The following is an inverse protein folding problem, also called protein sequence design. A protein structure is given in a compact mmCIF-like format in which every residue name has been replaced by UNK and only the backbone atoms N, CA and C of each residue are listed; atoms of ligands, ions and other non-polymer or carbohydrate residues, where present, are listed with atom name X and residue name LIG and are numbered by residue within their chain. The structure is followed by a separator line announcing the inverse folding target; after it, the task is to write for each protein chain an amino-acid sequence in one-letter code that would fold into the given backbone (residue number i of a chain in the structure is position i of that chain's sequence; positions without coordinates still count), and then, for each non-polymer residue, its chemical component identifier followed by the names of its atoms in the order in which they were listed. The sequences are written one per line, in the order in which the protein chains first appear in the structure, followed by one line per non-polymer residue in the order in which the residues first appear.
data_IF_070318014160
#
_entry.id   IF_070318014160
#
_cell.length_a   1.000
_cell.length_b   1.000
_cell.length_c   1.000
_cell.angle_alpha   90.00
_cell.angle_beta   90.00
_cell.angle_gamma   90.00
#
_symmetry.space_group_name_H-M   'P 1'
#
loop_
_entity.id
_entity.type
_entity.pdbx_description
1 polymer ?
#
# COMPACT_ATOMS: atom_id res chain seq x y z
N UNK A 1 32.63 -16.41 -1.86
CA UNK A 1 32.47 -15.26 -3.09
C UNK A 1 31.62 -14.08 -2.07
N UNK A 2 31.69 -12.94 -2.48
CA UNK A 2 31.42 -12.03 -1.39
C UNK A 2 29.54 -12.06 -1.34
N UNK A 3 29.43 -11.90 -0.43
CA UNK A 3 27.85 -12.50 -0.05
C UNK A 3 26.66 -10.81 -1.32
N UNK A 4 26.32 -11.12 -2.13
CA UNK A 4 25.16 -10.27 -2.83
C UNK A 4 24.65 -9.12 -1.90
N UNK A 5 24.26 -8.09 -2.51
CA UNK A 5 23.63 -6.90 -1.21
C UNK A 5 22.50 -7.25 -1.90
N UNK A 6 21.36 -7.78 -1.13
CA UNK A 6 19.75 -7.71 -0.91
C UNK A 6 19.36 -6.15 -2.03
N UNK A 7 18.26 -6.82 -2.66
CA UNK A 7 17.75 -5.25 -3.11
C UNK A 7 16.98 -5.05 -1.81
N UNK A 8 16.25 -3.60 -1.87
CA UNK A 8 16.21 -2.88 -1.20
C UNK A 8 14.13 -1.90 -1.33
N UNK A 9 13.36 -3.00 -1.16
CA UNK A 9 11.79 -1.94 -1.20
C UNK A 9 11.81 -1.19 0.11
N UNK A 10 11.51 -0.05 0.25
CA UNK A 10 11.00 0.96 1.05
C UNK A 10 9.41 1.36 0.77
N UNK A 11 8.51 0.41 1.29
CA UNK A 11 7.08 1.05 1.27
C UNK A 11 6.78 1.86 2.85
N UNK A 12 6.21 3.03 1.77
CA UNK A 12 5.62 4.56 2.18
C UNK A 12 4.06 4.42 2.52
N UNK A 13 3.34 4.66 3.11
CA UNK A 13 2.08 4.83 3.08
C UNK A 13 1.30 4.84 4.54
N UNK A 14 0.29 4.30 5.28
CA UNK A 14 -0.38 5.11 6.36
C UNK A 14 -0.70 3.71 7.16
N UNK A 15 -1.58 3.97 8.13
CA UNK A 15 -1.60 2.81 8.88
C UNK A 15 -2.17 1.12 8.52
N UNK A 16 -2.04 1.08 7.07
CA UNK A 16 -2.51 -0.13 6.44
C UNK A 16 -1.31 -0.81 6.08
N UNK A 17 0.28 0.49 5.72
CA UNK A 17 1.32 -0.41 5.78
C UNK A 17 1.96 -0.46 7.46
N UNK A 18 1.70 0.21 7.94
CA UNK A 18 2.24 0.17 9.87
C UNK A 18 1.38 -1.11 10.02
N UNK A 19 0.57 -1.72 9.37
CA UNK A 19 -0.26 -2.95 10.16
C UNK A 19 -1.30 -2.79 10.87
N UNK A 20 -1.66 -1.81 10.86
CA UNK A 20 -2.62 -1.74 12.43
C UNK A 20 -4.11 -2.30 12.00
N UNK A 21 -4.57 -3.08 12.90
CA UNK A 21 -5.64 -4.05 12.94
C UNK A 21 -5.27 -5.79 13.02
N UNK A 22 -3.76 -5.66 12.88
CA UNK A 22 -3.55 -7.05 12.86
C UNK A 22 -2.46 -7.12 14.21
N UNK A 23 -2.81 -7.92 15.32
CA UNK A 23 -2.34 -8.02 16.16
C UNK A 23 -1.50 -9.70 15.88
N UNK A 24 -1.91 -10.39 15.44
CA UNK A 24 -0.89 -11.59 15.04
C UNK A 24 0.40 -11.50 14.36
N UNK A 25 0.06 -11.30 13.19
CA UNK A 25 1.43 -10.93 12.24
C UNK A 25 2.01 -9.64 12.29
N UNK A 26 1.31 -8.74 12.66
CA UNK A 26 1.59 -7.01 12.17
C UNK A 26 1.58 -6.39 10.81
N UNK A 27 0.76 -7.16 9.69
CA UNK A 27 0.03 -6.66 8.83
C UNK A 27 0.95 -7.03 7.80
N UNK A 28 -0.06 -6.68 6.38
CA UNK A 28 0.73 -7.17 4.97
C UNK A 28 1.96 -7.36 4.37
N UNK A 29 2.56 -5.62 5.45
CA UNK A 29 3.89 -5.47 5.21
C UNK A 29 4.80 -6.22 5.74
N UNK A 30 4.54 -6.62 7.22
CA UNK A 30 5.19 -7.66 7.90
C UNK A 30 5.11 -9.07 6.93
N UNK A 31 4.53 -9.24 7.14
CA UNK A 31 3.38 -10.81 6.45
C UNK A 31 4.65 -10.87 5.00
N UNK A 32 4.83 -9.88 3.82
CA UNK A 32 5.67 -9.92 2.92
C UNK A 32 7.39 -9.91 3.75
N UNK A 33 7.68 -9.24 4.70
CA UNK A 33 9.17 -8.82 4.97
C UNK A 33 9.41 -10.19 5.81
N UNK A 34 8.94 -11.51 6.31
CA UNK A 34 8.97 -12.11 6.93
C UNK A 34 8.76 -13.31 5.94
N UNK A 35 7.94 -13.46 4.88
CA UNK A 35 8.45 -14.38 3.66
C UNK A 35 9.27 -14.18 2.81
N UNK A 36 10.05 -12.88 2.52
CA UNK A 36 10.98 -12.64 1.81
C UNK A 36 12.49 -13.06 2.57
N UNK A 37 12.32 -12.50 4.01
CA UNK A 37 13.63 -13.44 5.11
C UNK A 37 14.01 -14.70 4.87
N UNK A 38 12.66 -15.32 4.55
CA UNK A 38 12.77 -17.06 4.24
C UNK A 38 13.48 -17.52 3.13
N UNK A 39 13.42 -16.68 2.11
CA UNK A 39 13.78 -16.97 0.68
C UNK A 39 15.74 -16.58 0.35
N UNK A 40 15.97 -17.53 -0.08
CA UNK A 40 17.79 -17.23 -0.49
C UNK A 40 17.77 -15.98 -1.23
N UNK A 41 18.26 -15.13 -0.58
CA UNK A 41 18.49 -13.85 -2.06
C UNK A 41 17.42 -12.82 -2.06
N UNK A 42 16.29 -13.21 -1.09
CA UNK A 42 15.25 -12.19 -1.07
C UNK A 42 15.67 -10.98 -0.74
N UNK A 43 14.37 -9.60 -0.85
CA UNK A 43 14.78 -8.68 -0.63
C UNK A 43 14.64 -8.12 0.88
N UNK A 44 15.42 -7.33 0.88
CA UNK A 44 14.73 -6.87 2.37
C UNK A 44 14.08 -5.23 2.16
N UNK A 45 13.21 -5.40 3.33
CA UNK A 45 11.89 -4.67 2.83
C UNK A 45 12.13 -3.89 4.39
N UNK A 46 11.64 -2.38 4.15
CA UNK A 46 11.60 -1.53 5.25
C UNK A 46 10.21 -1.11 5.14
N UNK A 47 9.33 -1.47 6.06
CA UNK A 47 7.42 -0.57 6.26
C UNK A 47 7.57 0.87 6.86
N UNK A 48 7.38 1.34 6.25
CA UNK A 48 7.30 3.41 6.84
C UNK A 48 6.12 3.56 6.98
N UNK A 49 4.96 3.10 7.38
CA UNK A 49 3.42 3.59 7.52
C UNK A 49 3.56 4.17 8.58
N UNK A 50 3.33 5.51 8.63
CA UNK A 50 2.69 6.25 9.57
C UNK A 50 0.85 6.22 9.67
N UNK A 51 0.66 6.25 10.82
CA UNK A 51 -1.31 6.49 10.94
C UNK A 51 -1.88 7.43 10.70
N UNK A 52 -2.72 7.50 9.87
CA UNK A 52 -3.55 9.00 9.53
C UNK A 52 -2.79 9.89 8.35
N UNK A 53 -1.08 9.31 8.24
CA UNK A 53 -0.93 9.85 7.07
C UNK A 53 -2.05 9.53 5.69
N UNK A 54 -2.09 10.84 4.79
CA UNK A 54 -2.12 10.83 4.02
C UNK A 54 -1.25 11.42 3.06
N UNK A 55 -1.49 11.67 1.31
CA UNK A 55 -0.34 11.53 0.48
C UNK A 55 0.23 12.81 0.48
N UNK A 56 -0.20 14.19 1.27
CA UNK A 56 0.99 15.21 1.42
C UNK A 56 1.87 14.77 2.85
N UNK A 57 1.80 14.25 3.79
CA UNK A 57 2.42 13.87 4.61
C UNK A 57 3.53 12.91 4.29
N UNK A 58 3.14 11.82 3.54
CA UNK A 58 3.68 11.05 2.61
C UNK A 58 5.00 11.31 1.66
N UNK A 59 4.72 12.28 0.94
CA UNK A 59 5.47 13.18 -0.35
C UNK A 59 6.40 14.24 0.90
N UNK A 60 6.18 15.01 1.87
CA UNK A 60 7.14 15.54 2.85
C UNK A 60 7.98 14.90 3.32
N UNK A 61 7.89 13.16 3.40
CA UNK A 61 9.10 12.33 4.41
C UNK A 61 9.56 11.60 3.50
N UNK A 62 8.86 11.47 1.93
CA UNK A 62 10.18 10.43 0.95
C UNK A 62 11.03 10.42 0.89
N UNK A 63 11.60 11.69 0.47
CA UNK A 63 12.71 11.65 -0.10
C UNK A 63 14.62 11.67 1.55
N UNK A 64 13.82 11.61 2.49
CA UNK A 64 14.78 11.59 3.62
C UNK A 64 14.50 9.96 3.84
N UNK A 65 13.55 9.55 3.99
CA UNK A 65 13.27 8.39 4.59
C UNK A 65 13.93 7.35 3.23
N UNK A 66 13.59 7.40 2.26
CA UNK A 66 13.97 6.52 0.95
C UNK A 66 15.76 6.87 1.05
N UNK A 67 16.45 7.92 0.84
CA UNK A 67 17.63 8.10 1.05
C UNK A 67 18.55 7.66 2.19
N UNK A 68 17.68 7.65 3.55
CA UNK A 68 18.56 6.97 4.98
C UNK A 68 18.52 4.95 4.50
N UNK A 69 17.75 4.10 3.63
CA UNK A 69 17.96 3.30 3.61
C UNK A 69 18.52 2.24 2.83
N UNK A 70 20.04 3.57 2.46
CA UNK A 70 20.92 2.53 1.47
C UNK A 70 22.08 1.61 2.14
N UNK A 71 21.89 1.74 3.69
CA UNK A 71 22.70 0.24 4.48
C UNK A 71 24.38 1.25 3.84
N UNK A 72 24.67 1.26 2.93
CA UNK A 72 26.24 1.43 2.02
C UNK A 72 26.41 2.81 1.76
N UNK A 73 27.42 2.75 1.54
CA UNK A 73 27.88 4.28 1.71
C UNK A 73 27.74 4.65 -0.09
N UNK A 74 26.88 5.30 -0.36
CA UNK A 74 26.24 5.64 -2.17
C UNK A 74 25.94 4.65 -2.75
N UNK A 75 24.83 4.03 -1.50
CA UNK A 75 23.88 3.11 -2.17
C UNK A 75 22.61 4.09 -1.97
N UNK A 76 21.69 3.62 -2.75
CA UNK A 76 20.15 4.29 -2.60
C UNK A 76 19.81 2.76 -2.75
N UNK A 77 17.88 2.82 -1.89
CA UNK A 77 17.30 1.87 -2.09
C UNK A 77 16.76 1.30 -3.31
N UNK A 78 16.64 0.06 -3.78
CA UNK A 78 16.27 -0.18 -5.40
C UNK A 78 14.89 -0.48 -5.91
N UNK A 79 13.89 0.11 -4.89
CA UNK A 79 12.27 0.21 -5.12
C UNK A 79 11.54 1.25 -4.09
N UNK A 80 10.93 1.32 -4.38
CA UNK A 80 9.64 2.22 -3.25
C UNK A 80 8.01 1.87 -4.05
N UNK A 81 7.20 1.39 -2.75
CA UNK A 81 6.40 0.58 -2.86
C UNK A 81 5.31 1.99 -2.18
N UNK A 82 4.37 2.39 -2.44
CA UNK A 82 3.74 3.67 -2.11
C UNK A 82 2.39 2.72 -1.55
N UNK A 83 1.84 3.16 -0.91
CA UNK A 83 0.25 2.48 -0.46
C UNK A 83 -0.74 3.71 0.45
N UNK A 84 -0.52 4.62 0.12
CA UNK A 84 -1.40 6.06 0.25
C UNK A 84 -2.58 6.19 -0.49
N UNK A 85 -3.69 7.05 0.34
CA UNK A 85 -4.68 7.64 -0.30
C UNK A 85 -6.16 7.54 0.13
N UNK A 86 -6.15 6.58 1.16
CA UNK A 86 -7.56 6.10 1.94
C UNK A 86 -8.18 7.07 3.11
N UNK A 87 -6.64 8.17 3.27
CA UNK A 87 -7.23 8.77 4.33
C UNK A 87 -7.71 10.27 3.71
N UNK A 88 -6.95 9.90 2.93
CA UNK A 88 -7.79 11.46 1.81
C UNK A 88 -8.49 11.29 1.31
N UNK A 89 -9.37 9.97 1.26
CA UNK A 89 -10.55 9.63 0.60
C UNK A 89 -11.72 10.58 1.78
N UNK A 90 -11.54 10.46 3.11
CA UNK A 90 -12.58 11.11 3.75
C UNK A 90 -13.47 12.24 3.69
N UNK A 91 -14.47 12.49 4.39
CA UNK A 91 -15.12 13.88 3.89
C UNK A 91 -15.50 14.28 5.43
N UNK A 92 -15.35 14.90 5.78
CA UNK A 92 -15.40 15.67 7.59
C UNK A 92 -16.56 16.34 7.78
N UNK A 93 -16.59 16.25 9.00
CA UNK A 93 -17.87 16.18 9.86
C UNK A 93 -19.19 16.01 9.51
N UNK A 94 -19.26 15.94 8.38
CA UNK A 94 -20.41 15.13 7.86
C UNK A 94 -20.36 13.43 6.53
N UNK A 95 -21.20 13.16 5.78
CA UNK A 95 -21.39 12.02 4.96
C UNK A 95 -21.21 13.10 3.46
N UNK A 96 -21.84 14.30 3.59
CA UNK A 96 -21.75 15.26 2.21
C UNK A 96 -20.90 15.86 2.78
N UNK A 97 -19.95 16.06 3.56
CA UNK A 97 -18.91 17.26 3.68
C UNK A 97 -17.95 17.23 2.95
N UNK A 98 -17.15 18.08 3.23
CA UNK A 98 -15.91 18.50 2.45
C UNK A 98 -14.79 17.07 2.21
N UNK A 99 -14.02 17.09 1.19
CA UNK A 99 -12.97 16.32 1.12
C UNK A 99 -12.16 16.71 1.73
N UNK A 100 -11.65 15.68 2.85
CA UNK A 100 -9.80 15.75 3.56
C UNK A 100 -8.93 16.26 2.54
N UNK A 101 -9.04 16.01 1.38
CA UNK A 101 -7.83 16.34 0.33
C UNK A 101 -9.40 16.80 -0.80
N UNK A 102 -9.06 17.60 -1.87
CA UNK A 102 -9.98 17.52 -2.90
C UNK A 102 -9.53 16.22 -4.23
N UNK A 103 -10.61 15.66 -4.84
CA UNK A 103 -10.07 14.94 -5.72
C UNK A 103 -9.27 15.44 -6.90
N UNK A 104 -9.32 16.82 -7.69
CA UNK A 104 -8.39 16.73 -8.31
C UNK A 104 -6.60 17.73 -7.37
N UNK A 105 -6.72 18.08 -6.41
CA UNK A 105 -5.56 18.45 -5.45
C UNK A 105 -5.30 17.04 -5.09
N UNK A 106 -5.91 15.99 -5.31
CA UNK A 106 -5.34 14.61 -4.45
C UNK A 106 -4.51 14.25 -6.03
N UNK A 107 -4.80 14.15 -7.43
CA UNK A 107 -4.71 13.69 -8.44
C UNK A 107 -3.33 14.65 -8.84
N UNK A 108 -2.91 16.21 -8.49
CA UNK A 108 -2.01 16.56 -8.90
C UNK A 108 -0.76 16.33 -7.82
N UNK A 109 -1.48 16.10 -6.55
CA UNK A 109 -0.36 15.80 -5.53
C UNK A 109 0.93 14.76 -5.97
N UNK A 110 -0.59 13.69 -6.76
CA UNK A 110 -0.21 12.11 -6.52
C UNK A 110 0.92 12.19 -7.95
N UNK A 111 0.59 13.07 -8.89
CA UNK A 111 1.42 13.10 -9.70
C UNK A 111 3.02 14.06 -9.17
N UNK A 112 2.89 14.73 -8.86
CA UNK A 112 4.10 14.91 -8.28
C UNK A 112 4.76 13.97 -7.01
N UNK A 113 4.14 13.36 -6.38
CA UNK A 113 4.86 12.82 -5.46
C UNK A 113 5.11 11.38 -6.46
N UNK A 114 4.78 11.11 -7.44
CA UNK A 114 5.48 9.99 -8.30
C UNK A 114 6.90 10.32 -8.98
N UNK A 115 6.53 11.49 -9.24
CA UNK A 115 7.36 12.14 -10.22
C UNK A 115 8.72 12.19 -9.08
N UNK A 116 8.85 12.54 -7.81
CA UNK A 116 9.61 12.52 -7.00
C UNK A 116 10.24 10.85 -6.40
N UNK A 117 9.11 9.95 -7.08
CA UNK A 117 9.36 8.81 -6.28
C UNK A 117 10.46 8.29 -7.11
N UNK A 118 9.86 8.05 -8.67
CA UNK A 118 10.59 7.14 -9.58
C UNK A 118 11.78 7.69 -10.02
N UNK A 119 12.06 9.48 -9.41
CA UNK A 119 13.58 10.24 -9.76
C UNK A 119 14.51 9.27 -9.13
N UNK A 120 13.99 9.09 -7.49
CA UNK A 120 14.79 8.30 -6.48
C UNK A 120 14.99 7.20 -6.79
N UNK A 121 13.98 5.94 -6.71
CA UNK A 121 13.75 4.44 -7.49
C UNK A 121 13.01 3.92 -7.87
N UNK A 122 13.00 2.62 -8.71
CA UNK A 122 11.56 1.96 -9.61
C UNK A 122 10.78 1.86 -8.78
N UNK A 123 9.13 2.32 -8.83
CA UNK A 123 8.48 2.47 -7.51
C UNK A 123 7.32 1.56 -8.36
N UNK A 124 6.23 1.29 -7.48
CA UNK A 124 5.31 0.44 -7.36
C UNK A 124 4.31 1.10 -6.92
N UNK A 125 2.83 1.31 -7.07
CA UNK A 125 1.40 2.11 -6.33
C UNK A 125 0.73 0.72 -6.08
N UNK A 126 -0.08 0.71 -4.89
CA UNK A 126 -1.03 -0.29 -4.42
C UNK A 126 -2.18 0.35 -4.19
N UNK A 127 -3.38 -0.06 -4.69
CA UNK A 127 -4.60 0.18 -4.41
C UNK A 127 -5.33 0.61 -3.06
N UNK A 128 -6.33 0.95 -2.71
CA UNK A 128 -7.10 1.51 -1.80
C UNK A 128 -8.42 0.07 -1.23
N UNK A 129 -7.79 0.08 -0.25
CA UNK A 129 -9.19 -1.41 0.61
C UNK A 129 -10.15 -0.48 0.55
N UNK A 130 -11.29 -1.48 0.96
CA UNK A 130 -13.08 -0.77 1.22
C UNK A 130 -12.94 -0.63 2.77
N UNK A 131 -13.90 -0.20 3.01
CA UNK A 131 -14.76 0.41 4.23
C UNK A 131 -15.95 0.05 5.16
N UNK A 132 -16.27 -0.26 5.98
CA UNK A 132 -17.77 -0.47 6.21
C UNK A 132 -18.44 1.03 6.87
N UNK A 133 -18.98 1.38 5.39
CA UNK A 133 -20.21 2.37 5.52
C UNK A 133 -21.18 3.09 6.84
N UNK A 134 -21.51 1.61 7.36
CA UNK A 134 -22.28 1.77 8.47
C UNK A 134 -21.60 1.81 9.79
N UNK A 135 -20.08 1.91 9.58
CA UNK A 135 -19.55 1.98 10.95
C UNK A 135 -19.06 3.59 11.13
N UNK A 136 -19.18 4.39 10.35
CA UNK A 136 -19.40 5.79 10.14
C UNK A 136 -20.44 6.49 10.54
N UNK A 137 -19.50 7.76 11.37
CA UNK A 137 -18.19 8.49 11.28
C UNK A 137 -17.10 7.85 11.88
N UNK A 138 -15.77 7.19 11.46
CA UNK A 138 -14.78 7.28 12.17
C UNK A 138 -14.24 8.13 13.15
N UNK A 139 -13.47 8.25 14.03
CA UNK A 139 -13.31 8.85 15.32
C UNK A 139 -13.94 10.39 15.62
N UNK A 140 -15.70 9.64 14.83
CA UNK A 140 -16.73 10.43 15.18
C UNK A 140 -16.61 11.78 14.41
N UNK A 141 -15.58 11.87 13.63
CA UNK A 141 -15.69 13.21 12.65
C UNK A 141 -15.22 12.44 11.36
N UNK A 142 -14.77 11.53 10.38
CA UNK A 142 -14.59 11.55 9.37
C UNK A 142 -15.33 10.00 8.68
N UNK A 143 -16.30 10.71 7.57
CA UNK A 143 -16.93 9.88 7.05
C UNK A 143 -16.36 9.03 5.66
N UNK A 144 -16.01 7.84 5.33
CA UNK A 144 -15.76 7.30 4.40
C UNK A 144 -16.61 6.64 3.68
N UNK A 145 -16.69 7.17 2.43
CA UNK A 145 -17.38 6.17 1.46
C UNK A 145 -17.13 5.13 0.81
N UNK A 146 -17.18 4.19 -0.18
CA UNK A 146 -17.09 3.38 -0.90
C UNK A 146 -16.82 3.69 -2.44
N UNK A 147 -17.98 4.40 -2.53
CA UNK A 147 -17.98 5.61 -3.93
C UNK A 147 -16.50 6.58 -4.09
N UNK A 148 -16.20 6.90 -3.13
CA UNK A 148 -15.14 7.75 -3.25
C UNK A 148 -14.11 7.47 -2.83
N UNK A 149 -13.92 6.38 -2.34
CA UNK A 149 -12.58 5.31 -2.33
C UNK A 149 -12.27 4.94 -3.62
N UNK A 150 -13.48 4.44 -4.38
CA UNK A 150 -13.25 3.83 -6.05
C UNK A 150 -13.01 4.99 -7.15
N UNK A 151 -13.19 6.37 -6.43
CA UNK A 151 -12.72 7.59 -7.66
C UNK A 151 -11.76 7.66 -7.58
N UNK A 152 -10.98 7.66 -5.91
CA UNK A 152 -9.46 7.78 -5.54
C UNK A 152 -8.76 6.79 -6.40
N UNK A 153 -9.05 5.57 -6.35
CA UNK A 153 -8.46 3.92 -6.78
C UNK A 153 -8.57 4.51 -8.27
N UNK A 154 -9.13 5.05 -8.79
CA UNK A 154 -9.43 5.42 -10.65
C UNK A 154 -7.93 6.99 -10.88
N UNK A 155 -8.19 7.35 -9.81
CA UNK A 155 -7.12 8.65 -9.98
C UNK A 155 -5.78 7.94 -9.31
N UNK A 156 -5.73 7.17 -8.84
CA UNK A 156 -4.15 6.56 -8.60
C UNK A 156 -4.16 5.58 -9.83
N UNK A 157 -4.52 5.01 -10.03
CA UNK A 157 -4.71 4.25 -11.62
C UNK A 157 -4.22 4.99 -12.75
N UNK A 158 -5.00 6.17 -12.90
CA UNK A 158 -4.54 6.91 -13.79
C UNK A 158 -3.26 7.76 -13.72
N UNK A 159 -2.85 7.98 -12.33
CA UNK A 159 -1.24 8.59 -12.29
C UNK A 159 0.00 7.61 -12.28
N UNK A 160 -0.74 6.38 -11.95
CA UNK A 160 0.21 5.55 -12.14
C UNK A 160 0.43 5.40 -14.03
N UNK A 161 -0.48 5.27 -14.39
CA UNK A 161 -0.23 4.81 -15.93
C UNK A 161 -0.33 6.10 -16.50
N UNK A 162 0.26 7.29 -16.14
CA UNK A 162 0.82 8.39 -16.95
C UNK A 162 1.95 8.33 -16.40
N UNK A 163 2.61 7.91 -15.58
CA UNK A 163 3.87 7.77 -15.12
C UNK A 163 4.81 6.60 -15.39
N UNK A 164 3.88 5.77 -16.14
CA UNK A 164 4.35 4.22 -16.29
C UNK A 164 4.80 3.27 -15.31
N UNK A 165 4.30 3.45 -13.92
CA UNK A 165 4.59 2.92 -12.79
C UNK A 165 3.57 1.46 -12.59
N UNK A 166 4.23 0.37 -12.47
CA UNK A 166 2.86 -0.61 -12.45
C UNK A 166 1.67 -0.36 -11.01
N UNK A 167 0.82 -0.54 -10.86
CA UNK A 167 -0.21 -0.31 -10.09
C UNK A 167 -0.72 -1.52 -9.51
N UNK A 168 -1.38 -2.06 -8.32
CA UNK A 168 -1.93 -3.22 -7.94
C UNK A 168 -3.27 -2.61 -7.40
N UNK A 169 -4.66 -2.86 -8.50
CA UNK A 169 -5.60 -2.35 -7.69
C UNK A 169 -6.19 -3.61 -6.63
N UNK A 170 -7.11 -3.06 -5.77
CA UNK A 170 -7.53 -3.76 -4.90
C UNK A 170 -9.03 -3.90 -4.17
N UNK A 171 -9.92 -2.30 -4.25
CA UNK A 171 -10.64 -1.87 -4.13
C UNK A 171 -12.00 -3.54 -4.51
N UNK A 172 -11.64 -3.47 -5.59
CA UNK A 172 -13.01 -4.22 -6.32
C UNK A 172 -12.37 -5.75 -6.14
N UNK A 173 -10.92 -6.17 -5.99
CA UNK A 173 -10.65 -7.50 -5.54
C UNK A 173 -11.53 -7.82 -4.19
N UNK A 174 -11.35 -6.65 -3.49
CA UNK A 174 -12.20 -7.30 -2.08
C UNK A 174 -13.89 -7.22 -2.32
N UNK A 175 -14.48 -6.55 -2.88
CA UNK A 175 -15.63 -6.14 -2.83
C UNK A 175 -16.62 -7.61 -3.39
N UNK A 176 -15.09 -8.29 -4.70
CA UNK A 176 -16.03 -9.78 -5.47
C UNK A 176 -15.31 -10.74 -4.15
N UNK A 177 -15.12 -10.38 -3.21
CA UNK A 177 -14.93 -11.73 -2.31
C UNK A 177 -15.88 -11.79 -1.37
N UNK A 178 -16.87 -12.92 -1.27
CA UNK A 178 -17.84 -13.69 -0.12
C UNK A 178 -16.83 -12.78 1.27
N UNK A 179 -18.16 -12.29 2.06
CA UNK A 179 -17.77 -11.63 3.31
C UNK A 179 -16.44 -10.86 3.81
N UNK A 180 -15.83 -10.19 2.60
CA UNK A 180 -15.08 -9.27 2.57
C UNK A 180 -14.94 -8.36 4.08
N UNK A 181 -16.48 -7.81 4.23
CA UNK A 181 -17.17 -7.26 5.64
C UNK A 181 -15.85 -7.57 6.78
N UNK A 182 -15.67 -8.97 6.94
CA UNK A 182 -15.35 -9.68 8.13
C UNK A 182 -13.52 -9.81 8.17
N UNK A 183 -13.46 -8.92 7.02
CA UNK A 183 -11.67 -8.68 7.28
C UNK A 183 -11.41 -7.24 7.63
N UNK A 184 -12.50 -6.75 8.09
CA UNK A 184 -12.13 -5.13 8.76
C UNK A 184 -12.22 -5.36 9.80
N UNK A 185 -12.04 -4.20 10.62
CA UNK A 185 -12.08 -4.66 12.36
C UNK A 185 -13.23 -3.78 12.51
N UNK A 186 -13.42 -3.57 13.95
CA UNK A 186 -15.06 -2.82 14.50
C UNK A 186 -14.80 -1.48 13.90
N UNK A 187 -13.94 -0.94 13.98
CA UNK A 187 -13.88 0.44 13.14
C UNK A 187 -14.18 0.75 12.00
N UNK A 188 -14.52 -0.31 11.05
CA UNK A 188 -15.11 -0.36 9.99
C UNK A 188 -14.06 0.12 8.72
N UNK A 189 -12.72 1.00 9.43
CA UNK A 189 -11.74 1.44 8.61
C UNK A 189 -10.47 0.47 8.11
N UNK A 190 -10.14 -0.02 9.07
CA UNK A 190 -8.58 -1.23 9.17
C UNK A 190 -8.60 -2.32 8.85
N UNK A 191 -7.79 -3.08 8.12
CA UNK A 191 -7.80 -4.45 7.92
C UNK A 191 -7.79 -5.05 9.36
N UNK A 192 -8.30 -6.13 9.53
CA UNK A 192 -8.07 -6.79 10.56
C UNK A 192 -6.92 -8.15 9.92
N UNK A 193 -5.91 -9.11 11.05
CA UNK A 193 -5.37 -10.08 10.54
C UNK A 193 -5.94 -11.11 9.08
N UNK A 194 -6.88 -11.40 9.32
CA UNK A 194 -7.35 -12.22 7.75
C UNK A 194 -7.26 -10.79 6.28
N UNK A 195 -7.55 -9.70 6.61
CA UNK A 195 -7.97 -8.65 5.75
C UNK A 195 -6.25 -8.57 4.69
N UNK A 196 -5.26 -8.49 5.86
CA UNK A 196 -3.94 -7.90 6.15
C UNK A 196 -3.54 -9.39 5.50
N UNK A 197 -3.74 -10.50 5.66
CA UNK A 197 -3.16 -12.03 5.10
C UNK A 197 -3.67 -11.73 3.58
N UNK A 198 -5.19 -11.51 3.25
CA UNK A 198 -5.34 -11.39 2.11
C UNK A 198 -4.64 -10.22 1.34
N UNK A 199 -4.38 -8.68 1.46
CA UNK A 199 -3.87 -7.93 0.62
C UNK A 199 -2.07 -8.88 0.40
N UNK A 200 -1.84 -9.37 1.69
CA UNK A 200 -0.43 -10.01 1.65
C UNK A 200 0.14 -11.03 0.51
N UNK A 201 -1.02 -11.86 0.37
CA UNK A 201 -1.72 -12.74 -0.50
C UNK A 201 -1.30 -12.46 -2.22
N UNK A 202 -2.19 -11.05 -2.32
CA UNK A 202 -2.15 -10.96 -3.65
C UNK A 202 -0.72 -9.87 -4.07
N UNK A 203 0.21 -9.23 -3.34
CA UNK A 203 1.62 -9.36 -3.61
C UNK A 203 2.29 -9.95 -3.63
N UNK A 204 2.40 -10.84 -3.10
CA UNK A 204 3.26 -12.21 -3.21
C UNK A 204 2.46 -12.49 -4.49
N UNK A 205 1.51 -13.05 -5.21
CA UNK A 205 1.43 -13.52 -6.71
C UNK A 205 1.62 -12.43 -7.93
N UNK A 206 1.95 -10.95 -7.35
CA UNK A 206 1.95 -9.57 -7.67
C UNK A 206 3.31 -9.86 -9.32
N UNK A 207 2.57 -9.59 -10.39
CA UNK A 207 3.81 -9.79 -11.61
C UNK A 207 4.90 -8.92 -11.60
N UNK A 208 4.42 -7.95 -11.30
CA UNK A 208 5.28 -6.66 -11.49
C UNK A 208 6.43 -6.44 -10.07
N UNK A 209 6.01 -6.93 -8.55
CA UNK A 209 6.55 -6.98 -7.54
C UNK A 209 7.55 -7.97 -8.01
N UNK A 210 7.00 -9.28 -8.44
CA UNK A 210 7.59 -10.28 -8.12
C UNK A 210 9.16 -10.12 -9.44
N UNK A 211 8.71 -9.68 -10.35
CA UNK A 211 9.81 -9.22 -11.39
C UNK A 211 10.71 -8.36 -10.80
N UNK A 212 10.07 -7.12 -10.35
CA UNK A 212 10.94 -6.21 -9.68
C UNK A 212 12.00 -6.98 -8.96
N UNK A 213 11.62 -7.97 -7.86
CA UNK A 213 12.46 -8.48 -6.60
C UNK A 213 12.91 -9.55 -7.37
N UNK A 214 12.92 -9.91 -8.45
CA UNK A 214 14.11 -11.07 -9.30
C UNK A 214 13.49 -12.84 -8.53
N UNK A 215 12.30 -12.59 -8.59
CA UNK A 215 11.75 -13.66 -7.73
C UNK A 215 10.56 -14.13 -9.03
N UNK A 216 10.59 -15.73 -9.39
CA UNK A 216 9.76 -16.30 -9.81
C UNK A 216 8.35 -16.92 -9.06
N UNK A 217 7.59 -16.69 -10.19
CA UNK A 217 5.92 -17.33 -9.36
C UNK A 217 6.31 -18.82 -9.06
N UNK A 218 6.11 -18.77 -8.21
CA UNK A 218 6.04 -20.10 -7.70
C UNK A 218 4.51 -21.16 -8.22
N UNK A 219 3.91 -21.96 -9.56
CA UNK A 219 3.51 -22.43 -9.60
C UNK A 219 3.37 -23.36 -8.49
N UNK A 220 2.61 -23.54 -7.76
CA UNK A 220 2.15 -24.45 -7.04
C UNK A 220 1.75 -25.62 -7.69
N UNK A 221 1.85 -26.66 -7.77
CA UNK A 221 1.65 -27.30 -8.04
C UNK A 221 -0.06 -28.18 -7.85
N UNK A 222 -0.46 -28.15 -8.56
CA UNK A 222 -2.46 -28.37 -8.28
C UNK A 222 -2.61 -29.90 -7.59
N UNK A 223 -2.56 -30.32 -6.15
CA UNK A 223 -3.38 -31.16 -5.53
C UNK A 223 -3.76 -32.50 -6.81
N UNK A 224 -3.07 -33.60 -7.47
CA UNK A 224 -3.45 -34.64 -7.70
C UNK A 224 -4.04 -35.11 -6.64
N UNK A 225 -5.98 -34.97 -6.39
CA UNK A 225 -6.55 -35.95 -5.51
C UNK A 225 -6.85 -37.10 -6.51
#
# INVERSE_FOLDING_TARGET
MPLAVPRKLIVLGDSGVYGWGDPEEGGWCERLRRHWMGLPGGPVLYGLGVRGDGLERVRARLHQEVSGRGELRRQLPQGILLAVGLNDTARVGRADGRHQLDPAAFLFGLQELLAQATALAPTLVLGLTPVLEEAMPFAEVLWYQLETIRLYESLLEEAAQEADVPFLPLLESFLQEPGWQGWLCSDGLHLNSVGHAHVAGRLQRWPALLHWAELQLQERPTPQW
#
